data_IF_178341120571
#
_entry.id   IF_178341120571
#
_cell.length_a   1.000
_cell.length_b   1.000
_cell.length_c   1.000
_cell.angle_alpha   90.00
_cell.angle_beta   90.00
_cell.angle_gamma   90.00
#
_symmetry.space_group_name_H-M   'P 1'
#
loop_
_entity.id
_entity.type
_entity.pdbx_description
1 polymer ?
#
# COMPACT_ATOMS: atom_id res chain seq x y z
N UNK A 1 5.48 -15.27 10.07
CA UNK A 1 6.28 -14.10 10.18
C UNK A 1 5.91 -13.44 8.53
N UNK A 2 4.21 -12.16 8.46
CA UNK A 2 3.76 -11.73 7.35
C UNK A 2 4.29 -10.23 6.94
N UNK A 3 4.74 -10.44 6.13
CA UNK A 3 5.02 -8.72 5.69
C UNK A 3 3.97 -8.30 5.20
N UNK A 4 3.80 -7.10 5.17
CA UNK A 4 2.85 -6.11 4.71
C UNK A 4 3.22 -4.92 4.40
N UNK A 5 3.30 -4.32 2.98
CA UNK A 5 3.42 -2.72 2.52
C UNK A 5 2.44 -2.54 3.37
N UNK A 6 2.61 -1.02 3.67
CA UNK A 6 1.85 0.47 3.92
C UNK A 6 2.32 1.55 3.16
N UNK A 7 1.07 2.20 2.20
CA UNK A 7 1.44 2.67 1.11
C UNK A 7 0.18 4.12 2.13
N UNK A 8 0.71 5.58 1.74
CA UNK A 8 -0.11 6.42 2.30
C UNK A 8 0.33 7.41 1.50
N UNK A 9 -0.80 8.51 0.98
CA UNK A 9 -0.67 9.69 0.25
C UNK A 9 0.73 10.47 0.68
N UNK A 10 1.68 11.01 -0.63
CA UNK A 10 2.42 12.21 -0.57
C UNK A 10 2.47 13.10 -1.38
N UNK A 11 3.29 13.95 -1.39
CA UNK A 11 3.33 15.12 -2.39
C UNK A 11 5.21 15.55 -1.95
N UNK A 12 5.57 16.31 -3.02
CA UNK A 12 6.47 17.33 -3.27
C UNK A 12 6.46 18.89 -2.89
N UNK A 13 7.09 19.31 -2.22
CA UNK A 13 6.50 20.74 -2.07
C UNK A 13 7.81 21.68 -1.29
N UNK A 14 7.97 22.46 -2.33
CA UNK A 14 9.69 23.02 -2.13
C UNK A 14 10.82 22.31 -2.10
N UNK A 15 10.39 21.12 -2.82
CA UNK A 15 11.84 20.05 -2.75
C UNK A 15 11.89 18.66 -1.78
N UNK A 16 10.94 19.25 -0.78
CA UNK A 16 10.75 18.56 0.49
C UNK A 16 9.93 17.51 0.25
N UNK A 17 9.69 16.12 0.91
CA UNK A 17 8.36 15.49 1.00
C UNK A 17 7.38 16.04 2.33
N UNK A 18 6.07 15.93 2.07
CA UNK A 18 4.79 16.19 2.56
C UNK A 18 3.94 14.53 2.46
N UNK A 19 3.25 14.98 3.80
CA UNK A 19 2.07 13.59 4.22
C UNK A 19 0.88 14.05 3.59
N UNK A 20 -0.27 13.37 3.37
CA UNK A 20 -1.32 14.02 2.66
C UNK A 20 -2.30 12.96 3.36
N UNK A 21 -3.20 13.85 4.87
CA UNK A 21 -3.76 12.72 5.28
C UNK A 21 -5.13 12.18 4.47
N UNK A 22 -5.23 10.64 4.49
CA UNK A 22 -6.23 10.09 3.92
C UNK A 22 -7.65 9.57 4.97
N UNK A 23 -8.72 9.89 4.98
CA UNK A 23 -9.50 9.25 5.27
C UNK A 23 -10.43 8.33 4.33
N UNK A 24 -11.12 6.98 4.75
CA UNK A 24 -11.31 6.45 4.03
C UNK A 24 -12.40 5.43 4.98
N UNK A 25 -13.60 4.74 4.67
CA UNK A 25 -14.28 3.50 5.27
C UNK A 25 -13.41 2.15 4.97
N UNK A 26 -13.65 1.55 5.78
CA UNK A 26 -13.00 0.17 5.70
C UNK A 26 -13.50 -0.31 4.11
N UNK A 27 -12.01 -0.62 3.88
CA UNK A 27 -12.36 -1.54 2.30
C UNK A 27 -13.02 -2.86 2.24
N UNK A 28 -13.59 -3.33 1.38
CA UNK A 28 -14.36 -4.71 1.32
C UNK A 28 -13.59 -5.06 0.81
N UNK A 29 -13.01 -6.63 0.93
CA UNK A 29 -11.70 -7.29 0.67
C UNK A 29 -12.15 -8.45 -0.24
N UNK A 30 -12.07 -8.74 -1.31
CA UNK A 30 -12.36 -9.72 -1.81
C UNK A 30 -11.04 -10.97 -2.30
N UNK A 31 -11.20 -12.27 -2.06
CA UNK A 31 -10.17 -12.84 -2.67
C UNK A 31 -9.74 -12.85 -4.04
N UNK A 32 -8.61 -12.98 -4.78
CA UNK A 32 -8.61 -12.10 -6.26
C UNK A 32 -7.09 -13.45 -6.29
N UNK A 33 -6.59 -13.41 -7.71
CA UNK A 33 -5.28 -14.12 -8.44
C UNK A 33 -4.88 -12.63 -9.57
N UNK A 34 -3.32 -12.92 -8.74
CA UNK A 34 -3.06 -12.05 -9.99
C UNK A 34 -2.27 -12.72 -10.80
N UNK A 35 -2.69 -11.90 -11.83
CA UNK A 35 -2.38 -12.67 -13.07
C UNK A 35 -0.87 -12.16 -13.53
N UNK A 36 -0.44 -11.13 -12.53
CA UNK A 36 1.20 -11.18 -12.13
C UNK A 36 1.67 -10.11 -11.17
N UNK A 37 2.67 -10.73 -10.55
CA UNK A 37 3.07 -9.83 -9.42
C UNK A 37 4.69 -9.75 -9.72
N UNK A 38 5.07 -8.19 -9.73
CA UNK A 38 6.37 -7.68 -9.60
C UNK A 38 6.87 -7.29 -8.35
N UNK A 39 7.56 -7.28 -7.65
CA UNK A 39 7.90 -6.72 -6.55
C UNK A 39 9.49 -7.16 -5.88
N UNK A 40 10.00 -6.12 -5.16
CA UNK A 40 11.37 -6.27 -4.45
C UNK A 40 11.35 -6.23 -3.34
N UNK A 41 10.49 -6.25 -2.47
CA UNK A 41 10.03 -5.82 -0.98
C UNK A 41 10.52 -6.66 -0.04
N UNK A 42 10.08 -8.13 -0.66
CA UNK A 42 11.19 -9.46 0.42
C UNK A 42 12.55 -9.14 0.65
N UNK A 43 13.11 -8.92 -0.90
CA UNK A 43 14.46 -8.55 -1.15
C UNK A 43 15.26 -7.16 -0.29
N UNK A 44 14.60 -6.31 -0.78
CA UNK A 44 14.83 -4.90 0.15
C UNK A 44 14.21 -5.18 2.05
N UNK A 45 13.86 -5.82 2.34
CA UNK A 45 13.39 -6.02 3.32
C UNK A 45 14.37 -7.42 4.41
N UNK A 46 15.50 -7.92 3.27
CA UNK A 46 16.02 -9.14 3.79
C UNK A 46 15.47 -10.03 4.07
N UNK A 47 13.54 -10.75 3.57
CA UNK A 47 13.24 -11.64 3.86
C UNK A 47 13.60 -12.47 2.76
N UNK A 48 13.47 -14.51 3.15
CA UNK A 48 13.69 -14.76 2.53
C UNK A 48 12.30 -15.12 1.52
N UNK A 49 12.31 -14.49 0.65
CA UNK A 49 10.83 -15.40 -0.24
C UNK A 49 10.37 -17.41 -0.70
N UNK A 50 9.40 -17.46 0.75
CA UNK A 50 9.39 -18.76 0.83
C UNK A 50 8.30 -19.12 -0.44
N UNK A 51 7.92 -20.26 -0.84
CA UNK A 51 6.73 -20.63 -1.72
C UNK A 51 5.52 -19.66 -1.21
N UNK A 52 4.78 -18.95 -2.10
CA UNK A 52 3.61 -18.09 -1.96
C UNK A 52 2.61 -18.52 -1.55
N UNK A 53 2.46 -18.83 -0.25
CA UNK A 53 1.47 -18.57 0.47
C UNK A 53 0.68 -17.04 0.52
N UNK A 54 0.97 -16.74 -0.99
CA UNK A 54 0.45 -15.20 -1.19
C UNK A 54 -1.36 -15.53 -1.42
N UNK A 55 -1.86 -14.21 -0.41
CA UNK A 55 -3.02 -13.95 -0.02
C UNK A 55 -3.41 -12.41 -1.27
N UNK A 56 -3.68 -12.96 -1.87
CA UNK A 56 -4.11 -11.52 -2.92
C UNK A 56 -5.33 -11.23 -2.27
N UNK A 57 -5.99 -9.95 -1.80
CA UNK A 57 -7.41 -9.28 -1.88
C UNK A 57 -7.38 -8.24 -2.83
N UNK A 58 -8.75 -8.13 -3.18
CA UNK A 58 -8.91 -7.24 -4.44
C UNK A 58 -10.13 -6.39 -3.33
N UNK A 59 -10.33 -4.94 -3.99
CA UNK A 59 -11.56 -4.03 -3.41
C UNK A 59 -11.42 -3.34 -4.84
N UNK A 60 -12.93 -3.07 -5.40
CA UNK A 60 -13.93 -1.96 -6.08
C UNK A 60 -13.18 -0.81 -5.55
N UNK A 61 -12.74 -0.22 -4.79
CA UNK A 61 -12.33 0.52 -4.02
C UNK A 61 -13.29 1.19 -3.06
N UNK A 62 -13.27 2.51 -2.35
CA UNK A 62 -14.22 3.22 -1.49
C UNK A 62 -13.90 4.54 -1.43
N UNK A 63 -14.81 5.83 -1.16
CA UNK A 63 -15.03 6.71 -1.03
C UNK A 63 -13.69 7.42 -0.33
N UNK A 64 -13.10 8.00 -0.88
CA UNK A 64 -11.67 8.82 -0.16
C UNK A 64 -11.83 10.42 0.07
N UNK A 65 -11.32 10.73 1.21
CA UNK A 65 -11.14 12.34 2.02
C UNK A 65 -9.47 12.52 1.84
N UNK A 66 -8.98 13.18 1.12
CA UNK A 66 -7.71 13.70 1.10
C UNK A 66 -7.75 15.03 1.86
N UNK A 67 -6.73 14.88 2.89
CA UNK A 67 -6.60 16.31 3.31
C UNK A 67 -5.82 17.73 3.20
N UNK A 68 -5.35 18.16 4.04
CA UNK A 68 -4.53 19.29 3.22
C UNK A 68 -3.18 18.78 3.66
N UNK A 69 -2.16 18.99 2.49
CA UNK A 69 -0.62 18.43 2.54
C UNK A 69 0.01 19.14 4.21
N UNK A 70 0.73 18.62 4.73
CA UNK A 70 1.47 18.39 5.78
C UNK A 70 3.18 18.11 5.50
N UNK A 71 3.63 18.66 6.52
CA UNK A 71 5.40 18.76 6.28
C UNK A 71 5.35 17.17 7.15
N UNK A 72 6.10 16.40 6.70
CA UNK A 72 6.61 15.11 6.56
C UNK A 72 7.10 14.11 8.11
#
# INVERSE_FOLDING_TARGET
MSLTGRWHASTVRAGRPWRVPVEHPPWPLFAAEPARLRTDLPERCGVAAGPPDLRVLWSPGVDVRLGVPRPA
#
